data_IF_241394573591
#
_entry.id   IF_241394573591
#
_cell.length_a   1.000
_cell.length_b   1.000
_cell.length_c   1.000
_cell.angle_alpha   90.00
_cell.angle_beta   90.00
_cell.angle_gamma   90.00
#
_symmetry.space_group_name_H-M   'P 1'
#
loop_
_entity.id
_entity.type
_entity.pdbx_description
1 polymer ?
#
# COMPACT_ATOMS: atom_id res chain seq x y z
N UNK A 1 0.84 32.61 -0.30
CA UNK A 1 0.01 31.99 0.02
C UNK A 1 0.01 30.63 0.46
N UNK A 2 -0.14 30.22 1.05
CA UNK A 2 0.40 28.71 2.15
C UNK A 2 0.42 27.18 1.34
N UNK A 3 1.45 27.03 1.09
CA UNK A 3 1.89 25.71 0.05
C UNK A 3 2.19 25.03 0.67
N UNK A 4 1.43 23.49 0.49
CA UNK A 4 1.44 22.48 1.43
C UNK A 4 1.76 21.04 0.66
N UNK A 5 2.40 20.71 1.52
CA UNK A 5 3.12 19.16 0.59
C UNK A 5 2.72 17.54 1.37
N UNK A 6 2.45 16.62 0.52
CA UNK A 6 1.95 15.33 1.28
C UNK A 6 3.11 14.35 0.39
N UNK A 7 3.61 13.65 2.06
CA UNK A 7 4.70 12.68 1.45
C UNK A 7 4.45 11.19 1.06
N UNK A 8 4.20 10.99 0.09
CA UNK A 8 3.34 9.67 -0.31
C UNK A 8 4.46 8.90 -0.25
N UNK A 9 5.33 8.85 -0.94
CA UNK A 9 6.50 8.08 -1.11
C UNK A 9 7.46 7.30 -0.28
N UNK A 10 7.82 5.73 -0.41
CA UNK A 10 8.25 5.39 1.27
C UNK A 10 9.74 5.65 0.57
N UNK A 11 10.17 6.72 0.22
CA UNK A 11 11.80 7.42 -0.60
C UNK A 11 12.62 6.54 0.75
N UNK A 12 12.61 6.01 2.26
CA UNK A 12 13.62 5.02 2.75
C UNK A 12 13.84 4.36 2.35
N UNK A 13 13.14 3.54 1.55
CA UNK A 13 13.07 2.28 0.78
C UNK A 13 14.03 2.27 -0.71
N UNK A 14 13.91 3.59 -0.96
CA UNK A 14 14.22 3.62 -2.48
C UNK A 14 15.66 4.28 -1.84
N UNK A 15 15.98 4.87 -0.88
CA UNK A 15 17.65 5.08 -0.86
C UNK A 15 18.46 3.69 0.00
N UNK A 16 17.93 2.89 0.70
CA UNK A 16 18.45 1.88 1.24
C UNK A 16 18.69 0.46 0.34
N UNK A 17 17.94 0.78 -0.87
CA UNK A 17 18.21 -0.67 -1.67
C UNK A 17 19.28 -0.45 -3.16
N UNK A 18 19.28 1.36 -3.14
CA UNK A 18 20.07 1.65 -4.86
C UNK A 18 21.36 1.96 -4.62
N UNK A 19 21.60 2.36 -3.80
CA UNK A 19 22.48 3.65 -3.34
C UNK A 19 23.23 3.70 -2.24
N UNK A 20 24.47 3.55 -2.03
CA UNK A 20 25.67 4.05 -1.04
C UNK A 20 25.42 4.99 -0.21
N UNK A 21 26.17 5.26 0.74
CA UNK A 21 26.31 6.52 1.56
C UNK A 21 26.61 7.80 1.08
N UNK A 22 27.42 7.82 -0.32
CA UNK A 22 27.30 8.91 -0.96
C UNK A 22 26.20 9.63 -1.32
N UNK A 23 25.55 8.55 -1.81
CA UNK A 23 24.23 9.32 -2.92
C UNK A 23 22.89 9.87 -1.51
N UNK A 24 23.00 9.20 -0.52
CA UNK A 24 22.39 9.43 0.79
C UNK A 24 22.37 11.13 1.11
N UNK A 25 23.50 11.56 0.97
CA UNK A 25 23.59 12.79 1.44
C UNK A 25 23.04 13.99 0.57
N UNK A 26 23.36 13.25 -1.01
CA UNK A 26 22.43 14.07 -1.98
C UNK A 26 21.04 13.84 -2.17
N UNK A 27 20.50 12.96 -2.09
CA UNK A 27 18.99 12.77 -1.91
C UNK A 27 18.52 13.78 -0.30
N UNK A 28 19.32 13.62 0.79
CA UNK A 28 18.98 14.33 1.72
C UNK A 28 18.86 15.72 1.38
N UNK A 29 20.02 16.18 0.81
CA UNK A 29 19.79 17.83 0.71
C UNK A 29 18.88 18.35 -0.55
N UNK A 30 18.46 17.38 -1.64
CA UNK A 30 17.59 17.48 -2.46
C UNK A 30 16.29 17.72 -1.47
N UNK A 31 15.88 16.98 -0.85
CA UNK A 31 14.61 16.33 0.04
C UNK A 31 14.17 17.77 0.71
N UNK A 32 15.54 18.07 1.16
CA UNK A 32 15.42 19.48 2.84
C UNK A 32 15.15 20.45 2.01
N UNK A 33 15.75 20.86 0.48
CA UNK A 33 15.59 22.07 -0.35
C UNK A 33 14.35 21.62 -0.90
N UNK A 34 13.35 20.78 -1.48
CA UNK A 34 12.22 20.53 -1.82
C UNK A 34 11.21 21.00 -1.06
N UNK A 35 11.31 20.10 0.09
CA UNK A 35 10.55 20.53 1.63
C UNK A 35 10.29 21.39 2.15
N UNK A 36 11.87 22.09 2.84
CA UNK A 36 11.82 23.20 3.25
C UNK A 36 11.18 24.44 2.31
N UNK A 37 10.82 24.51 1.46
CA UNK A 37 9.97 25.23 0.86
C UNK A 37 8.31 25.21 0.96
N UNK A 38 7.87 24.17 1.87
CA UNK A 38 6.36 24.46 2.02
C UNK A 38 6.52 24.78 3.49
N UNK A 39 5.19 25.34 3.95
CA UNK A 39 4.53 25.65 4.98
C UNK A 39 4.47 24.37 5.82
N UNK A 40 3.75 23.68 5.59
CA UNK A 40 3.66 22.71 6.13
C UNK A 40 4.11 20.96 5.18
N UNK A 41 4.48 20.01 6.22
CA UNK A 41 4.53 18.71 5.03
C UNK A 41 3.83 17.75 6.05
N UNK A 42 2.80 17.09 5.02
CA UNK A 42 2.24 15.88 5.92
C UNK A 42 2.61 14.43 5.84
N UNK A 43 3.30 13.62 6.87
CA UNK A 43 3.67 12.72 6.79
C UNK A 43 2.08 11.25 7.21
N UNK A 44 2.34 10.55 6.26
CA UNK A 44 1.34 9.43 6.53
C UNK A 44 1.40 8.59 7.73
N UNK A 45 2.74 8.69 8.34
CA UNK A 45 3.23 7.32 9.20
C UNK A 45 4.32 8.47 10.12
N UNK A 46 4.18 7.68 10.93
CA UNK A 46 5.33 8.25 12.47
C UNK A 46 7.28 7.71 11.98
N UNK A 47 7.40 6.61 11.24
CA UNK A 47 8.27 6.50 10.42
C UNK A 47 9.01 7.37 9.25
N UNK A 48 7.52 7.99 8.94
CA UNK A 48 8.06 9.08 7.75
C UNK A 48 8.41 10.54 8.58
N UNK A 49 7.90 10.73 9.33
CA UNK A 49 7.70 11.93 10.70
C UNK A 49 9.43 12.07 11.33
N UNK A 50 9.73 10.85 11.90
CA UNK A 50 11.30 10.99 12.47
C UNK A 50 11.94 10.89 11.21
N UNK A 51 11.98 10.62 9.62
CA UNK A 51 12.94 10.48 8.42
C UNK A 51 12.99 11.86 8.05
N UNK A 52 11.65 12.18 7.95
CA UNK A 52 11.28 13.89 7.33
C UNK A 52 12.39 14.81 8.66
N UNK A 53 12.07 14.69 10.11
CA UNK A 53 12.93 15.25 11.14
C UNK A 53 14.74 15.34 11.01
N UNK A 54 15.22 13.75 10.79
CA UNK A 54 16.11 13.68 10.36
C UNK A 54 17.02 14.33 9.47
N UNK A 55 16.49 14.79 8.75
CA UNK A 55 16.52 15.51 7.39
C UNK A 55 16.30 17.65 7.63
N UNK A 56 16.10 17.58 8.64
CA UNK A 56 16.41 18.85 9.06
C UNK A 56 14.84 19.26 9.04
N UNK A 57 14.19 18.93 8.69
CA UNK A 57 12.26 19.45 8.21
C UNK A 57 12.00 19.73 9.69
N UNK A 58 11.54 20.52 9.77
CA UNK A 58 10.63 21.08 11.03
C UNK A 58 9.15 21.12 11.45
N UNK A 59 8.84 21.35 10.24
CA UNK A 59 7.21 22.07 9.91
C UNK A 59 6.65 20.63 9.41
N UNK A 60 6.71 19.79 9.98
CA UNK A 60 6.05 18.31 9.87
C UNK A 60 4.37 18.02 10.32
N UNK A 61 3.33 17.47 9.89
CA UNK A 61 2.55 17.02 10.83
C UNK A 61 2.26 15.51 10.44
N UNK A 62 1.70 15.39 11.80
CA UNK A 62 1.44 13.79 11.14
C UNK A 62 -0.23 13.40 10.63
N UNK A 63 -0.26 13.31 9.74
CA UNK A 63 -1.89 12.90 9.06
C UNK A 63 -1.97 11.51 8.36
N UNK A 64 -2.19 10.59 9.42
CA UNK A 64 -2.50 9.13 9.34
C UNK A 64 -3.47 9.21 8.31
N UNK A 65 -3.19 8.11 6.95
CA UNK A 65 -4.42 7.85 5.81
C UNK A 65 -5.17 6.33 6.53
N UNK A 66 -6.50 7.08 7.08
CA UNK A 66 -7.68 6.72 7.76
C UNK A 66 -8.34 5.70 6.49
N UNK A 67 -9.44 5.22 7.04
CA UNK A 67 -10.49 4.86 6.24
C UNK A 67 -11.67 5.06 6.66
N UNK A 68 -12.54 4.94 6.37
CA UNK A 68 -13.87 5.19 7.14
C UNK A 68 -14.37 4.29 7.37
N UNK A 69 -14.28 4.23 9.11
CA UNK A 69 -14.54 3.16 10.09
C UNK A 69 -15.76 2.66 9.74
N UNK A 70 -17.09 3.71 8.99
CA UNK A 70 -18.38 2.78 9.02
C UNK A 70 -18.76 2.12 7.98
N UNK A 71 -17.50 2.64 7.07
CA UNK A 71 -17.92 1.85 5.62
C UNK A 71 -17.22 0.41 6.02
N UNK A 72 -15.69 0.85 6.57
CA UNK A 72 -15.12 -0.58 6.83
C UNK A 72 -15.14 -1.06 7.90
N UNK A 73 -16.38 -1.49 8.45
CA UNK A 73 -16.30 -1.96 10.07
C UNK A 73 -16.53 -3.58 9.82
N UNK A 74 -15.85 -4.14 10.95
CA UNK A 74 -16.49 -5.53 11.30
C UNK A 74 -17.66 -6.69 10.78
N UNK A 75 -18.80 -5.17 11.64
CA UNK A 75 -19.91 -6.23 11.36
C UNK A 75 -20.40 -5.92 9.99
N UNK A 76 -19.97 -5.15 9.08
CA UNK A 76 -20.30 -5.17 7.69
C UNK A 76 -19.87 -6.68 6.78
N UNK A 77 -19.15 -7.76 7.85
CA UNK A 77 -19.25 -8.91 7.02
C UNK A 77 -19.42 -10.05 6.69
N UNK A 78 -20.11 -10.00 5.51
CA UNK A 78 -21.66 -10.69 4.90
C UNK A 78 -20.95 -12.20 4.59
N UNK A 79 -21.79 -13.27 4.55
CA UNK A 79 -21.58 -14.57 3.64
C UNK A 79 -21.21 -14.57 1.84
N UNK A 80 -22.57 -13.44 1.71
CA UNK A 80 -22.29 -13.03 0.46
C UNK A 80 -21.04 -12.75 -0.58
N UNK A 81 -20.52 -12.95 -0.04
CA UNK A 81 -18.61 -12.54 -0.52
C UNK A 81 -18.42 -14.39 -0.80
N UNK A 82 -18.31 -15.19 -0.31
CA UNK A 82 -18.13 -16.56 -0.64
C UNK A 82 -19.29 -17.03 -1.63
N UNK A 83 -20.55 -17.08 -1.08
CA UNK A 83 -21.37 -17.08 -2.53
C UNK A 83 -21.07 -16.46 -3.44
N UNK A 84 -20.62 -15.43 -3.81
CA UNK A 84 -19.83 -14.83 -5.32
C UNK A 84 -18.74 -15.27 -5.51
N UNK A 85 -18.07 -16.24 -5.04
CA UNK A 85 -16.76 -17.07 -5.39
C UNK A 85 -17.35 -18.20 -5.14
N UNK A 86 -18.24 -18.56 -5.25
CA UNK A 86 -18.54 -20.28 -5.49
C UNK A 86 -17.94 -21.12 -4.08
N UNK A 87 -17.69 -20.20 -2.97
CA UNK A 87 -17.10 -20.70 -1.50
C UNK A 87 -17.56 -21.33 -0.68
N UNK A 88 -17.86 -22.63 0.26
CA UNK A 88 -18.14 -22.99 1.21
C UNK A 88 -17.94 -22.39 2.52
N UNK A 89 -18.74 -22.48 3.60
CA UNK A 89 -18.56 -22.00 4.49
C UNK A 89 -17.62 -22.06 5.62
N UNK A 90 -16.60 -23.09 5.43
CA UNK A 90 -15.57 -23.26 5.81
C UNK A 90 -14.26 -22.48 4.86
N UNK A 91 -14.67 -21.92 3.80
CA UNK A 91 -13.96 -20.98 3.03
C UNK A 91 -13.14 -19.96 3.89
N UNK A 92 -11.73 -19.81 4.33
CA UNK A 92 -10.89 -18.56 4.66
C UNK A 92 -10.63 -17.60 3.25
N UNK A 93 -11.21 -16.54 2.96
CA UNK A 93 -11.63 -15.55 2.11
C UNK A 93 -9.90 -14.39 2.57
N UNK A 94 -9.57 -14.35 2.35
CA UNK A 94 -7.88 -13.27 2.01
C UNK A 94 -8.26 -12.34 0.81
N UNK A 95 -8.44 -10.82 0.89
CA UNK A 95 -8.83 -9.76 0.08
C UNK A 95 -7.48 -9.21 0.10
N UNK A 96 -6.55 -8.72 -1.18
CA UNK A 96 -5.98 -7.57 -1.42
C UNK A 96 -6.53 -6.72 -2.50
N UNK A 97 -6.41 -5.48 -2.17
CA UNK A 97 -6.74 -4.52 -3.15
C UNK A 97 -5.47 -4.09 -3.57
N UNK A 98 -5.67 -3.50 -4.65
CA UNK A 98 -4.16 -2.45 -4.90
C UNK A 98 -3.72 -2.75 -6.53
N UNK A 99 -2.85 -1.65 -6.69
CA UNK A 99 -1.98 -1.66 -8.11
C UNK A 99 -0.83 -2.97 -7.92
N UNK A 100 -0.79 -4.04 -9.04
CA UNK A 100 0.04 -5.61 -9.02
C UNK A 100 1.41 -4.74 -9.45
N UNK A 101 1.81 -4.38 -8.93
CA UNK A 101 3.69 -3.29 -8.93
C UNK A 101 4.76 -4.31 -8.24
N UNK A 102 5.32 -4.14 -9.23
CA UNK A 102 6.20 -5.38 -8.66
C UNK A 102 7.11 -5.23 -7.26
N UNK A 103 6.86 -3.98 -7.05
CA UNK A 103 7.86 -3.40 -5.61
C UNK A 103 6.65 -3.97 -4.53
N UNK A 104 5.75 -4.78 -4.43
CA UNK A 104 4.58 -5.45 -3.83
C UNK A 104 4.99 -6.49 -3.90
N UNK A 105 5.65 -7.37 -3.22
CA UNK A 105 5.49 -9.21 -2.94
C UNK A 105 4.54 -9.95 -3.47
N UNK A 106 4.30 -9.38 -3.99
CA UNK A 106 2.83 -10.31 -5.04
C UNK A 106 3.24 -11.69 -5.23
N UNK A 107 4.79 -12.13 -6.28
CA UNK A 107 4.93 -13.53 -6.05
C UNK A 107 4.97 -14.39 -4.64
N UNK A 108 5.50 -13.59 -3.64
CA UNK A 108 5.53 -14.12 -2.22
C UNK A 108 4.02 -14.74 -2.37
N UNK A 109 3.04 -13.49 -2.18
CA UNK A 109 1.60 -14.04 -1.54
C UNK A 109 1.07 -15.09 -2.36
N UNK A 110 1.09 -14.78 -4.17
CA UNK A 110 0.93 -16.24 -5.04
C UNK A 110 1.37 -17.24 -4.42
N UNK A 111 2.51 -17.56 -4.22
CA UNK A 111 3.20 -19.05 -3.94
C UNK A 111 2.77 -19.46 -2.70
N UNK A 112 2.58 -18.21 -1.77
CA UNK A 112 2.31 -19.04 -0.27
C UNK A 112 0.93 -19.93 -0.41
N UNK A 113 -0.25 -18.66 -0.98
CA UNK A 113 -1.44 -19.25 -1.57
C UNK A 113 -1.45 -20.77 -2.66
N UNK A 114 -0.88 -20.50 -3.11
CA UNK A 114 -1.04 -21.68 -3.91
C UNK A 114 -0.25 -23.28 -3.12
N UNK A 115 0.75 -23.18 -1.93
CA UNK A 115 1.16 -23.38 -1.34
C UNK A 115 0.08 -24.23 0.24
N UNK A 116 -0.53 -22.77 0.29
CA UNK A 116 -1.88 -22.69 1.76
C UNK A 116 -3.23 -24.21 1.11
N UNK A 117 -3.16 -23.63 -0.38
CA UNK A 117 -3.94 -24.98 -1.12
C UNK A 117 -5.85 -24.68 0.21
N UNK A 118 -6.47 -25.57 -0.01
CA UNK A 118 -7.95 -25.68 1.10
C UNK A 118 -7.62 -25.16 1.83
N UNK A 119 -8.26 -24.61 3.06
CA UNK A 119 -9.73 -24.16 2.94
C UNK A 119 -9.41 -22.15 2.31
N UNK A 120 -8.04 -21.88 2.32
CA UNK A 120 -7.90 -20.40 2.13
C UNK A 120 -8.08 -20.18 0.64
N UNK A 121 -8.46 -19.17 0.35
CA UNK A 121 -8.93 -18.26 -0.86
C UNK A 121 -8.27 -16.99 -1.27
N UNK A 122 -7.66 -16.24 -2.13
CA UNK A 122 -7.22 -15.09 -2.33
C UNK A 122 -7.85 -14.50 -2.89
N UNK A 123 -8.84 -13.37 -2.75
CA UNK A 123 -9.23 -12.58 -4.13
C UNK A 123 -8.26 -11.35 -3.59
N UNK A 124 -7.77 -11.04 -5.39
CA UNK A 124 -6.80 -10.16 -5.66
C UNK A 124 -8.15 -8.96 -6.75
N UNK A 125 -7.82 -7.69 -5.67
CA UNK A 125 -9.21 -6.58 -6.66
C UNK A 125 -8.09 -5.56 -6.83
N UNK A 126 -7.50 -5.35 -8.38
CA UNK A 126 -6.73 -4.51 -9.14
C UNK A 126 -6.48 -4.80 -10.42
N UNK A 127 -5.29 -3.75 -10.85
CA UNK A 127 -4.80 -3.68 -12.52
C UNK A 127 -3.47 -4.22 -12.64
N UNK A 128 -3.15 -4.79 -13.53
CA UNK A 128 -2.22 -5.54 -14.03
C UNK A 128 -2.52 -6.71 -14.59
N UNK A 129 -1.44 -7.24 -15.62
CA UNK A 129 -1.44 -8.32 -16.15
C UNK A 129 -0.33 -9.40 -14.86
N UNK A 130 -1.25 -10.58 -14.42
CA UNK A 130 -1.21 -11.54 -13.34
C UNK A 130 -0.74 -13.03 -14.87
N UNK A 131 0.82 -13.85 -13.98
CA UNK A 131 0.69 -14.95 -14.85
C UNK A 131 -0.16 -15.75 -14.04
N UNK A 132 -0.37 -16.96 -14.62
CA UNK A 132 -0.97 -18.13 -14.26
C UNK A 132 -1.83 -18.19 -13.09
N UNK A 133 -2.71 -18.11 -12.29
CA UNK A 133 -3.07 -17.98 -11.15
C UNK A 133 -2.63 -19.61 -10.73
N UNK A 134 -3.29 -19.93 -9.08
CA UNK A 134 -3.33 -20.88 -8.45
C UNK A 134 -4.89 -21.05 -8.64
N UNK A 135 -5.34 -22.52 -7.95
CA UNK A 135 -7.35 -22.49 -8.08
C UNK A 135 -7.69 -21.65 -7.39
N UNK A 136 -7.14 -21.24 -6.11
CA UNK A 136 -7.78 -20.71 -4.54
C UNK A 136 -7.08 -19.73 -5.21
N UNK A 137 -6.83 -18.52 -6.11
CA UNK A 137 -6.94 -17.46 -6.19
C UNK A 137 -7.72 -16.91 -7.20
N UNK A 138 -8.45 -16.06 -6.88
CA UNK A 138 -9.63 -15.09 -7.86
C UNK A 138 -9.11 -13.84 -7.98
N UNK A 139 -8.85 -13.39 -9.22
CA UNK A 139 -8.77 -11.93 -9.88
C UNK A 139 -10.25 -10.96 -10.40
N UNK A 140 -10.79 -10.06 -9.64
CA UNK A 140 -11.07 -9.20 -9.97
C UNK A 140 -10.44 -7.79 -10.27
N UNK A 141 -10.68 -7.17 -11.68
CA UNK A 141 -10.80 -5.92 -12.13
C UNK A 141 -11.39 -4.87 -11.47
N UNK A 142 -10.95 -3.41 -10.96
CA UNK A 142 -11.79 -2.23 -10.93
C UNK A 142 -12.25 -2.34 -11.77
N UNK A 143 -13.51 -2.17 -11.55
CA UNK A 143 -14.75 -1.67 -12.35
C UNK A 143 -14.31 0.17 -13.06
N UNK A 144 -14.27 0.36 -14.05
CA UNK A 144 -13.52 2.04 -14.46
C UNK A 144 -14.72 2.91 -13.62
N UNK A 145 -14.64 3.92 -13.00
CA UNK A 145 -14.88 4.96 -12.34
C UNK A 145 -16.07 5.52 -12.71
N UNK A 146 -17.56 5.71 -13.03
CA UNK A 146 -18.22 6.28 -13.37
C UNK A 146 -18.33 7.67 -12.97
N UNK A 147 -18.02 8.62 -14.06
CA UNK A 147 -18.11 9.97 -13.66
C UNK A 147 -19.24 10.36 -14.59
#
# INVERSE_FOLDING_TARGET
MPCAAFCHSNLPRIAGRRFGSLSERLLSRYLRELYGKFDVVFAPSRLMLDFLASLGIRHVVRQPLGVDARVFHPCRRGPWLRGRLGLGSAARVLVYAGRFSSEKNLPVLLRTFAALGRPYHLLLIGGGRAARLAPNVTRRPVPPRQH
#
